data_IF_000928077357
#
_entry.id   IF_000928077357
#
_cell.length_a   1.000
_cell.length_b   1.000
_cell.length_c   1.000
_cell.angle_alpha   90.00
_cell.angle_beta   90.00
_cell.angle_gamma   90.00
#
_symmetry.space_group_name_H-M   'P 1'
#
loop_
_entity.id
_entity.type
_entity.pdbx_description
1 polymer ?
#
# COMPACT_ATOMS: atom_id res chain seq x y z
N UNK A 1 28.35 16.81 2.24
CA UNK A 1 28.46 16.09 3.74
C UNK A 1 27.39 15.21 3.58
N UNK A 2 27.66 13.49 3.27
CA UNK A 2 27.14 12.51 3.40
C UNK A 2 26.89 12.30 4.96
N UNK A 3 25.63 11.34 4.92
CA UNK A 3 24.77 10.92 6.18
C UNK A 3 24.37 9.50 6.02
N UNK A 4 24.91 8.98 7.06
CA UNK A 4 24.37 7.28 6.57
C UNK A 4 22.84 6.84 7.38
N UNK A 5 22.17 6.21 6.34
CA UNK A 5 20.53 5.89 6.63
C UNK A 5 20.73 4.43 7.33
N UNK A 6 20.86 3.46 8.66
CA UNK A 6 21.09 2.05 8.75
C UNK A 6 19.47 1.88 8.99
N UNK A 7 18.94 0.78 8.86
CA UNK A 7 17.46 0.04 9.40
C UNK A 7 18.03 -1.36 9.08
N UNK A 8 17.48 -1.98 10.02
CA UNK A 8 17.30 -3.89 9.89
C UNK A 8 16.59 -3.70 9.19
N UNK A 9 16.68 -5.15 8.24
CA UNK A 9 15.91 -5.81 7.59
C UNK A 9 16.26 -7.40 8.16
N UNK A 10 15.06 -8.44 7.44
CA UNK A 10 15.02 -9.53 7.44
C UNK A 10 16.05 -10.45 7.17
N UNK A 11 16.65 -11.44 7.12
CA UNK A 11 17.84 -12.06 6.51
C UNK A 11 17.12 -12.70 5.08
N UNK A 12 16.33 -13.19 5.43
CA UNK A 12 15.63 -13.20 3.93
C UNK A 12 15.80 -12.34 2.97
N UNK A 13 15.24 -11.45 2.84
CA UNK A 13 14.87 -9.79 2.36
C UNK A 13 15.75 -9.46 1.88
N UNK A 14 16.77 -9.25 3.44
CA UNK A 14 18.27 -8.97 2.20
C UNK A 14 19.07 -9.33 1.27
N UNK A 15 19.29 -10.79 1.19
CA UNK A 15 19.45 -11.49 0.28
C UNK A 15 18.35 -11.81 -0.85
N UNK A 16 17.16 -11.54 -0.72
CA UNK A 16 16.20 -11.20 -2.39
C UNK A 16 16.88 -9.61 -2.87
N UNK A 17 16.84 -8.45 -2.12
CA UNK A 17 17.18 -7.83 -2.25
C UNK A 17 19.12 -7.43 -2.91
N UNK A 18 19.97 -8.08 -2.36
CA UNK A 18 21.04 -8.18 -2.96
C UNK A 18 21.06 -9.12 -4.56
N UNK A 19 20.14 -10.09 -4.69
CA UNK A 19 20.41 -10.80 -5.77
C UNK A 19 19.68 -9.78 -6.77
N UNK A 20 18.41 -9.24 -6.34
CA UNK A 20 17.42 -8.85 -6.95
C UNK A 20 18.88 -7.67 -8.31
N UNK A 21 19.36 -6.67 -7.35
CA UNK A 21 20.28 -6.03 -7.79
C UNK A 21 21.48 -5.98 -8.36
N UNK A 22 22.05 -6.99 -7.59
CA UNK A 22 23.05 -7.66 -8.32
C UNK A 22 22.64 -8.09 -10.09
N UNK A 23 21.49 -8.76 -10.38
CA UNK A 23 20.93 -8.85 -11.41
C UNK A 23 20.77 -8.23 -12.46
N UNK A 24 20.24 -7.25 -11.85
CA UNK A 24 20.23 -5.89 -12.23
C UNK A 24 21.35 -4.77 -12.96
N UNK A 25 22.53 -5.86 -12.41
CA UNK A 25 23.54 -4.88 -12.60
C UNK A 25 23.83 -3.57 -11.63
N UNK A 26 23.58 -3.48 -10.09
CA UNK A 26 23.68 -2.69 -9.65
C UNK A 26 23.89 -3.08 -8.26
N UNK A 27 24.00 -2.20 -7.48
CA UNK A 27 24.16 -2.21 -5.76
C UNK A 27 23.35 -2.41 -5.36
N UNK A 28 22.66 -2.50 -3.91
CA UNK A 28 22.01 -2.43 -3.02
C UNK A 28 21.95 -0.66 -2.41
N UNK A 29 23.40 -0.32 -2.38
CA UNK A 29 23.30 1.16 -2.34
C UNK A 29 23.16 2.05 -3.33
N UNK A 30 22.69 1.52 -4.51
CA UNK A 30 22.50 2.37 -5.57
C UNK A 30 20.99 2.35 -5.51
N UNK A 31 20.71 0.87 -5.82
CA UNK A 31 19.22 1.20 -5.41
C UNK A 31 18.23 1.92 -4.45
N UNK A 32 19.29 1.98 -3.43
CA UNK A 32 18.50 3.19 -2.36
C UNK A 32 18.55 4.24 -2.35
N UNK A 33 19.97 4.93 -3.23
CA UNK A 33 20.04 5.95 -3.64
C UNK A 33 18.98 6.66 -4.53
N UNK A 34 19.02 5.63 -5.72
CA UNK A 34 18.04 5.67 -6.31
C UNK A 34 16.33 5.80 -5.93
N UNK A 35 15.89 4.86 -5.20
CA UNK A 35 14.85 5.30 -4.42
C UNK A 35 14.42 6.35 -3.72
N UNK A 36 15.69 6.46 -2.35
CA UNK A 36 15.87 8.10 -1.87
C UNK A 36 15.41 9.33 -2.56
N UNK A 37 15.70 9.40 -4.03
CA UNK A 37 15.88 10.52 -5.09
C UNK A 37 14.59 10.33 -5.54
N UNK A 38 13.56 9.09 -5.79
CA UNK A 38 12.36 9.32 -6.34
C UNK A 38 11.22 9.43 -5.61
N UNK A 39 11.85 9.15 -4.22
CA UNK A 39 10.65 9.53 -2.85
C UNK A 39 10.95 10.92 -2.77
N UNK A 40 11.73 11.52 -2.93
CA UNK A 40 11.95 12.86 -2.50
C UNK A 40 11.08 14.12 -3.50
N UNK A 41 11.53 13.71 -4.86
CA UNK A 41 11.13 14.20 -6.29
C UNK A 41 9.20 13.68 -5.75
N UNK A 42 8.96 12.90 -5.74
CA UNK A 42 7.19 12.15 -5.54
C UNK A 42 6.86 13.40 -4.47
N UNK A 43 7.40 13.47 -3.37
CA UNK A 43 7.33 13.97 -1.80
C UNK A 43 6.81 12.37 -1.13
N UNK A 44 6.76 11.41 -1.72
CA UNK A 44 6.34 10.01 -0.89
C UNK A 44 6.39 9.31 -1.72
N UNK A 45 6.50 7.72 -1.54
CA UNK A 45 6.27 6.95 -2.30
C UNK A 45 6.25 7.09 -4.07
N UNK A 46 7.04 6.59 -4.59
CA UNK A 46 7.01 6.39 -6.11
C UNK A 46 6.52 5.62 -6.45
N UNK A 47 5.06 4.87 -5.69
CA UNK A 47 4.54 3.47 -6.25
C UNK A 47 3.75 3.67 -5.45
N UNK A 48 2.04 3.95 -6.08
CA UNK A 48 0.81 4.02 -5.75
C UNK A 48 0.53 3.41 -4.10
N UNK A 49 0.46 3.92 -3.15
CA UNK A 49 0.76 3.52 -1.44
C UNK A 49 -0.91 3.91 -1.44
N UNK A 50 -1.68 2.59 -1.72
CA UNK A 50 -3.05 2.56 -1.26
C UNK A 50 -3.49 1.21 -0.21
N UNK A 51 -4.20 1.24 0.57
CA UNK A 51 -4.56 -0.28 1.58
C UNK A 51 -5.38 -0.53 -0.26
N UNK A 52 -5.91 -1.57 -0.35
CA UNK A 52 -6.40 -1.87 -0.98
C UNK A 52 -8.17 -1.97 -0.54
N UNK A 53 -8.69 -1.35 -1.53
CA UNK A 53 -10.42 -0.56 -1.24
C UNK A 53 -10.81 -1.90 -0.94
N UNK A 54 -11.52 -2.30 -0.21
CA UNK A 54 -12.49 -3.33 0.40
C UNK A 54 -12.96 -3.45 -0.95
N UNK A 55 -13.40 -4.58 -1.51
CA UNK A 55 -14.10 -4.51 -2.77
C UNK A 55 -15.20 -4.68 -2.30
N UNK A 56 -16.14 -3.10 -2.58
CA UNK A 56 -17.38 -2.68 -2.44
C UNK A 56 -17.72 -3.23 -4.12
N UNK A 57 -18.58 -4.16 -4.02
CA UNK A 57 -19.08 -4.85 -5.05
C UNK A 57 -20.62 -3.72 -5.16
N UNK A 58 -20.46 -3.19 -6.67
CA UNK A 58 -21.79 -2.63 -6.96
C UNK A 58 -23.34 -3.29 -6.97
N UNK A 59 -23.88 -3.07 -6.19
CA UNK A 59 -25.18 -3.46 -6.24
C UNK A 59 -25.99 -3.99 -8.03
N UNK A 60 -26.17 -4.82 -8.06
CA UNK A 60 -26.27 -5.72 -9.13
C UNK A 60 -27.51 -5.11 -9.85
N UNK A 61 -28.61 -4.51 -8.85
CA UNK A 61 -29.52 -3.77 -9.42
C UNK A 61 -30.06 -2.90 -8.35
N UNK A 62 -31.23 -1.42 -8.76
CA UNK A 62 -31.52 -0.40 -8.10
C UNK A 62 -32.66 -1.16 -6.75
N UNK A 63 -33.14 -1.94 -7.19
CA UNK A 63 -33.97 -2.84 -5.60
C UNK A 63 -32.96 -3.90 -5.09
N UNK A 64 -31.95 -4.22 -5.35
CA UNK A 64 -30.70 -4.52 -4.19
C UNK A 64 -30.14 -3.17 -3.38
N UNK A 65 -29.70 -2.10 -4.22
CA UNK A 65 -29.52 -0.93 -3.04
C UNK A 65 -30.68 0.03 -2.16
N UNK A 66 -32.09 -0.64 -2.54
CA UNK A 66 -33.09 -0.17 -1.53
C UNK A 66 -33.75 -1.12 -0.80
N UNK A 67 -32.63 -2.02 -0.37
CA UNK A 67 -33.23 -3.24 0.24
C UNK A 67 -32.01 -3.25 1.22
N UNK A 68 -30.77 -3.29 0.95
CA UNK A 68 -29.50 -2.74 1.74
C UNK A 68 -30.21 -1.64 2.74
N UNK A 69 -30.27 -0.40 1.98
CA UNK A 69 -30.67 0.97 2.74
C UNK A 69 -31.48 0.41 3.46
N UNK A 70 -32.48 -0.23 3.50
CA UNK A 70 -33.79 -0.56 4.62
C UNK A 70 -33.20 -1.50 5.22
N UNK A 71 -32.00 -2.17 5.56
CA UNK A 71 -31.77 -2.92 6.34
C UNK A 71 -30.65 -1.98 7.11
N UNK A 72 -29.91 -1.58 6.30
CA UNK A 72 -28.68 -0.56 7.36
C UNK A 72 -29.86 0.59 8.30
N UNK A 73 -31.14 1.09 7.09
CA UNK A 73 -31.78 2.24 8.33
C UNK A 73 -32.27 1.27 9.53
N UNK A 74 -33.19 0.20 9.56
CA UNK A 74 -33.49 -0.26 10.72
C UNK A 74 -32.37 -1.25 11.86
N UNK A 75 -31.00 -1.66 11.25
CA UNK A 75 -30.47 -1.84 12.62
C UNK A 75 -29.75 -0.40 12.88
N UNK A 76 -29.69 0.44 12.24
CA UNK A 76 -29.57 2.14 13.16
C UNK A 76 -30.69 2.01 14.15
N UNK A 77 -31.99 2.21 13.60
CA UNK A 77 -32.51 2.06 15.09
C UNK A 77 -32.97 1.55 15.64
N UNK A 78 -32.30 -0.31 15.66
CA UNK A 78 -32.62 -1.29 16.45
C UNK A 78 -30.64 -0.66 17.97
N UNK A 79 -30.08 -0.18 17.20
CA UNK A 79 -28.60 0.08 18.19
C UNK A 79 -29.31 1.43 18.77
N UNK A 80 -29.77 2.16 18.61
CA UNK A 80 -30.18 3.53 19.16
C UNK A 80 -31.05 3.86 20.61
N UNK A 81 -31.30 2.21 20.56
CA UNK A 81 -32.15 1.87 22.02
C UNK A 81 -31.29 1.21 23.03
#
# INVERSE_FOLDING_TARGET
MSCQLATRIDDVEAERFREITRRLGTTPADAMRIFVSAFNAHRGFPFDVRLAEPAVEAFSSEQEAAEFSDHLAMRMMSDAW
#
